data_IF_350775586224
#
_entry.id   IF_350775586224
#
_cell.length_a   1.000
_cell.length_b   1.000
_cell.length_c   1.000
_cell.angle_alpha   90.00
_cell.angle_beta   90.00
_cell.angle_gamma   90.00
#
_symmetry.space_group_name_H-M   'P 1'
#
loop_
_entity.id
_entity.type
_entity.pdbx_description
1 polymer ?
#
# COMPACT_ATOMS: atom_id res chain seq x y z
N UNK A 1 8.30 -4.39 -33.91
CA UNK A 1 7.90 -3.61 -33.85
C UNK A 1 8.13 -2.82 -32.53
N UNK A 2 9.42 -1.68 -32.79
CA UNK A 2 9.65 -0.90 -31.73
C UNK A 2 8.53 0.18 -30.87
N UNK A 3 8.26 -0.05 -29.91
CA UNK A 3 7.94 0.96 -28.82
C UNK A 3 8.43 1.91 -29.01
N UNK A 4 8.12 2.84 -29.96
CA UNK A 4 8.43 4.73 -30.00
C UNK A 4 7.60 4.81 -28.51
N UNK A 5 9.04 4.96 -27.77
CA UNK A 5 8.66 6.01 -26.58
C UNK A 5 8.35 7.38 -26.92
N UNK A 6 6.76 7.63 -27.29
CA UNK A 6 7.11 9.41 -27.33
C UNK A 6 7.16 10.07 -25.70
N UNK A 7 8.39 10.53 -25.55
CA UNK A 7 8.84 11.75 -25.06
C UNK A 7 7.89 12.64 -25.04
N UNK A 8 7.24 12.74 -23.69
CA UNK A 8 6.82 14.36 -23.48
C UNK A 8 7.84 15.66 -24.05
N UNK A 9 7.25 16.07 -25.06
CA UNK A 9 8.32 17.18 -25.92
C UNK A 9 8.30 18.49 -24.86
N UNK A 10 7.37 18.27 -23.71
CA UNK A 10 7.61 19.58 -23.05
C UNK A 10 8.48 19.02 -21.46
N UNK A 11 9.55 19.77 -21.45
CA UNK A 11 10.26 19.63 -19.87
C UNK A 11 9.60 19.87 -18.52
N UNK A 12 8.58 19.46 -18.24
CA UNK A 12 7.97 19.07 -17.34
C UNK A 12 8.96 18.50 -16.23
N UNK A 13 9.51 18.93 -15.52
CA UNK A 13 10.80 18.94 -14.50
C UNK A 13 9.82 17.78 -13.64
N UNK A 14 9.57 16.94 -13.58
CA UNK A 14 9.25 15.59 -12.68
C UNK A 14 9.96 15.55 -11.94
N UNK A 15 9.98 16.56 -10.53
CA UNK A 15 10.15 16.07 -9.19
C UNK A 15 10.49 15.26 -8.59
N UNK A 16 9.66 14.20 -8.55
CA UNK A 16 9.18 13.02 -7.29
C UNK A 16 8.84 11.73 -8.51
N UNK A 17 9.48 10.07 -8.15
CA UNK A 17 8.61 9.43 -8.96
C UNK A 17 8.75 8.83 -7.40
N UNK A 18 6.92 7.65 -7.82
CA UNK A 18 7.33 6.71 -6.68
C UNK A 18 7.57 5.14 -7.25
N UNK A 19 7.93 4.40 -6.47
CA UNK A 19 8.40 2.97 -6.60
C UNK A 19 7.41 2.04 -5.76
N UNK A 20 6.88 1.56 -6.59
CA UNK A 20 5.79 0.48 -5.69
C UNK A 20 6.55 -0.70 -5.74
N UNK A 21 7.03 -1.76 -5.08
CA UNK A 21 7.65 -3.08 -4.57
C UNK A 21 6.71 -4.19 -3.95
N UNK A 22 6.41 -4.61 -4.51
CA UNK A 22 5.52 -6.08 -4.38
C UNK A 22 6.72 -7.05 -4.98
N UNK A 23 6.39 -8.77 -3.87
CA UNK A 23 7.27 -9.75 -3.90
C UNK A 23 8.38 -9.95 -5.37
N UNK A 24 7.59 -10.19 -6.38
CA UNK A 24 7.64 -10.16 -7.83
C UNK A 24 7.95 -9.79 -9.06
N UNK A 25 7.15 -8.08 -8.88
CA UNK A 25 7.37 -7.21 -9.77
C UNK A 25 7.80 -5.81 -8.95
N UNK A 26 7.59 -4.55 -9.86
CA UNK A 26 7.44 -3.33 -9.08
C UNK A 26 6.80 -2.10 -9.83
N UNK A 27 5.77 -2.04 -10.03
CA UNK A 27 5.36 -0.55 -10.44
C UNK A 27 6.15 0.58 -9.90
N UNK A 28 6.30 1.43 -11.27
CA UNK A 28 6.80 2.97 -11.37
C UNK A 28 6.10 4.11 -11.77
N UNK A 29 5.86 4.57 -11.02
CA UNK A 29 4.49 6.11 -11.60
C UNK A 29 5.01 7.35 -11.13
N UNK A 30 5.32 8.07 -12.28
CA UNK A 30 5.34 9.13 -12.45
C UNK A 30 4.28 10.21 -12.81
N UNK A 31 4.44 11.19 -12.65
CA UNK A 31 3.11 12.22 -12.18
C UNK A 31 2.22 12.35 -13.86
N UNK A 32 2.83 11.85 -14.81
CA UNK A 32 2.65 11.79 -16.08
C UNK A 32 2.47 10.26 -16.87
N UNK A 33 3.22 9.13 -16.54
CA UNK A 33 2.90 7.97 -16.92
C UNK A 33 3.12 6.93 -15.77
N UNK A 34 3.22 5.10 -16.01
CA UNK A 34 3.59 4.26 -15.43
C UNK A 34 3.86 3.14 -16.16
N UNK A 35 4.60 2.64 -15.11
CA UNK A 35 5.37 1.23 -15.63
C UNK A 35 5.60 0.42 -14.94
N UNK A 36 5.09 -1.18 -15.32
CA UNK A 36 5.39 -1.90 -14.35
C UNK A 36 6.36 -3.05 -15.05
N UNK A 37 6.81 -3.43 -13.98
CA UNK A 37 7.81 -4.76 -14.54
C UNK A 37 8.85 -5.63 -13.44
N UNK A 38 9.02 -6.74 -14.32
CA UNK A 38 8.87 -7.97 -12.58
C UNK A 38 10.53 -7.82 -12.79
N UNK A 39 10.90 -7.94 -11.71
CA UNK A 39 12.36 -8.67 -10.98
C UNK A 39 13.10 -8.73 -11.62
N UNK A 40 12.69 -10.14 -12.68
CA UNK A 40 13.95 -10.53 -13.32
C UNK A 40 14.03 -10.30 -14.63
N UNK A 41 13.00 -9.34 -14.95
CA UNK A 41 13.70 -8.61 -16.61
C UNK A 41 14.05 -7.63 -16.51
N UNK A 42 15.21 -7.62 -17.02
CA UNK A 42 16.69 -7.07 -16.84
C UNK A 42 16.70 -5.85 -18.36
N UNK A 43 15.92 -6.04 -19.08
CA UNK A 43 15.74 -5.36 -20.12
C UNK A 43 14.98 -3.73 -19.50
N UNK A 44 13.96 -4.32 -18.97
CA UNK A 44 13.20 -3.10 -18.86
C UNK A 44 13.64 -2.27 -17.26
N UNK A 45 14.73 -3.37 -16.68
CA UNK A 45 14.86 -2.55 -15.27
C UNK A 45 16.25 -1.61 -16.05
N UNK A 46 16.63 -2.09 -17.10
CA UNK A 46 18.07 -1.08 -17.83
C UNK A 46 17.19 0.40 -18.45
N UNK A 47 15.80 0.25 -19.04
CA UNK A 47 14.98 0.74 -19.84
C UNK A 47 14.22 2.09 -18.82
N UNK A 48 14.10 1.51 -17.57
CA UNK A 48 13.37 2.49 -16.17
C UNK A 48 14.25 3.41 -15.94
N UNK A 49 15.66 2.38 -15.81
CA UNK A 49 16.65 3.22 -15.19
C UNK A 49 17.41 4.53 -16.41
N UNK A 50 16.97 4.34 -17.08
CA UNK A 50 17.78 5.11 -18.40
C UNK A 50 16.82 6.70 -18.00
N UNK A 51 15.28 5.91 -18.14
CA UNK A 51 13.72 7.07 -17.84
C UNK A 51 13.90 7.73 -16.77
N UNK A 52 14.57 7.43 -15.73
CA UNK A 52 14.82 8.10 -14.60
C UNK A 52 16.21 8.78 -14.60
N UNK A 53 16.98 8.36 -15.08
CA UNK A 53 18.43 9.62 -15.16
C UNK A 53 17.98 10.13 -15.91
N UNK A 54 17.41 10.03 -16.96
CA UNK A 54 17.19 11.31 -18.05
C UNK A 54 15.80 12.42 -18.03
N UNK A 55 15.10 11.51 -17.28
CA UNK A 55 13.62 12.84 -16.43
C UNK A 55 14.37 13.70 -15.47
N UNK A 56 15.22 13.50 -15.40
CA UNK A 56 15.76 14.80 -14.29
C UNK A 56 15.09 14.54 -12.62
N UNK A 57 14.47 13.40 -12.37
CA UNK A 57 13.72 13.06 -11.37
C UNK A 57 14.67 13.05 -10.30
N UNK A 58 14.40 14.36 -8.96
CA UNK A 58 15.17 14.60 -8.33
C UNK A 58 15.57 13.43 -6.83
N UNK A 59 13.82 13.36 -6.58
CA UNK A 59 14.09 12.35 -5.56
C UNK A 59 13.02 10.67 -6.23
N UNK A 60 13.11 9.55 -5.36
CA UNK A 60 12.48 8.64 -5.55
C UNK A 60 12.03 8.09 -4.21
N UNK A 61 10.79 7.82 -4.02
CA UNK A 61 9.78 6.64 -2.93
C UNK A 61 9.64 5.43 -3.18
N UNK A 62 10.19 4.88 -2.53
CA UNK A 62 10.12 3.74 -2.88
C UNK A 62 9.02 2.95 -1.63
N UNK A 63 8.02 2.55 -2.11
CA UNK A 63 6.49 1.61 -1.37
C UNK A 63 6.50 0.52 -1.56
N UNK A 64 6.93 0.12 -0.28
CA UNK A 64 7.19 -1.36 0.13
C UNK A 64 6.05 -2.32 0.55
N UNK A 65 5.04 -2.79 -0.47
CA UNK A 65 4.26 -4.19 -0.15
C UNK A 65 4.60 -5.02 0.04
N UNK A 66 5.68 -5.56 -0.02
CA UNK A 66 6.02 -6.99 -0.03
C UNK A 66 6.71 -7.28 1.70
N UNK A 67 6.48 -6.65 2.23
CA UNK A 67 6.80 -6.50 4.02
C UNK A 67 6.09 -6.12 4.61
N UNK A 68 5.42 -7.58 5.08
CA UNK A 68 4.28 -7.26 6.40
C UNK A 68 4.76 -6.44 7.67
N UNK A 69 4.19 -5.10 7.76
CA UNK A 69 4.66 -4.75 9.19
C UNK A 69 4.16 -4.74 10.66
N UNK A 70 5.54 -4.74 11.87
CA UNK A 70 5.18 -4.61 12.97
C UNK A 70 5.03 -3.22 13.03
N UNK A 71 3.43 -3.12 13.86
CA UNK A 71 2.87 -1.61 13.93
C UNK A 71 2.90 -1.87 15.72
N UNK A 72 3.56 -0.56 16.21
CA UNK A 72 3.84 -0.01 17.74
C UNK A 72 3.56 0.78 17.55
N UNK A 73 2.78 1.03 18.90
CA UNK A 73 2.12 2.35 19.58
C UNK A 73 3.97 3.30 20.11
N UNK A 74 3.31 4.07 19.48
CA UNK A 74 4.70 5.35 19.65
C UNK A 74 5.33 5.32 21.48
N UNK A 75 3.86 5.61 22.59
CA UNK A 75 4.64 5.16 23.35
C UNK A 75 4.73 3.92 23.99
N UNK A 76 5.33 2.60 23.66
CA UNK A 76 6.23 1.92 23.73
C UNK A 76 7.08 1.45 22.39
N UNK A 77 7.49 1.79 21.82
CA UNK A 77 8.18 2.13 20.85
C UNK A 77 9.70 2.31 21.50
N UNK A 78 10.93 1.30 21.46
CA UNK A 78 11.97 1.66 21.96
C UNK A 78 12.85 1.24 20.21
N UNK A 79 13.93 2.35 19.61
CA UNK A 79 14.45 1.70 18.85
C UNK A 79 15.78 1.25 19.05
N UNK A 80 15.97 0.75 19.93
CA UNK A 80 17.09 -0.45 20.13
C UNK A 80 16.89 -1.45 20.28
N UNK A 81 15.54 -2.02 20.56
CA UNK A 81 15.02 -3.36 19.81
C UNK A 81 14.29 -3.37 19.18
N UNK A 82 14.17 -2.55 17.62
CA UNK A 82 13.36 -2.38 16.97
C UNK A 82 13.22 -3.92 16.03
N UNK A 83 14.50 -4.31 15.45
CA UNK A 83 15.02 -6.04 15.30
C UNK A 83 14.20 -6.94 15.99
N UNK A 84 13.85 -6.68 17.40
CA UNK A 84 12.47 -8.00 17.69
C UNK A 84 11.56 -7.78 17.60
N UNK A 85 10.91 -6.32 17.25
CA UNK A 85 9.45 -6.23 16.86
C UNK A 85 9.47 -6.92 15.61
N UNK A 86 10.07 -6.85 14.91
CA UNK A 86 10.12 -7.50 13.58
C UNK A 86 10.53 -9.05 13.66
N UNK A 87 11.29 -9.68 13.67
CA UNK A 87 11.80 -10.91 14.23
C UNK A 87 10.16 -11.59 14.73
N UNK A 88 9.46 -10.95 15.74
CA UNK A 88 8.49 -11.67 16.64
C UNK A 88 7.43 -11.43 15.47
N UNK A 89 7.40 -10.84 14.61
CA UNK A 89 6.10 -10.58 14.00
C UNK A 89 5.94 -11.55 12.62
N UNK A 90 7.53 -11.27 11.73
CA UNK A 90 7.60 -11.95 10.58
C UNK A 90 9.04 -12.75 10.29
N UNK A 91 9.47 -13.21 11.81
CA UNK A 91 10.76 -13.80 11.20
C UNK A 91 12.30 -13.41 11.07
N UNK A 92 11.90 -11.99 10.69
CA UNK A 92 12.91 -11.69 9.64
C UNK A 92 13.60 -10.33 9.99
N UNK A 93 15.40 -10.14 10.48
CA UNK A 93 15.79 -9.82 10.77
C UNK A 93 16.59 -8.24 9.86
N UNK A 94 16.71 -8.79 8.57
CA UNK A 94 17.02 -7.96 7.91
C UNK A 94 17.07 -6.77 7.00
N UNK A 95 17.73 -5.93 6.89
CA UNK A 95 17.35 -4.82 6.27
C UNK A 95 16.43 -3.86 6.96
N UNK A 96 16.34 -3.81 8.12
CA UNK A 96 15.14 -3.24 8.85
C UNK A 96 14.99 -1.45 8.72
N UNK A 97 13.67 -1.15 8.17
CA UNK A 97 13.15 0.34 8.43
C UNK A 97 12.43 0.90 8.85
N UNK A 98 11.80 1.77 9.26
CA UNK A 98 11.01 2.48 10.35
C UNK A 98 10.54 3.70 9.89
N UNK A 99 9.05 3.51 10.05
CA UNK A 99 7.94 4.87 9.84
C UNK A 99 7.58 5.16 10.98
N UNK A 100 7.12 6.41 10.87
CA UNK A 100 6.26 7.24 11.87
C UNK A 100 5.22 7.72 11.31
N UNK A 101 3.40 7.05 11.62
CA UNK A 101 2.83 7.79 10.85
C UNK A 101 2.54 9.64 10.74
N UNK A 102 1.76 9.94 10.36
CA UNK A 102 1.73 11.67 10.65
C UNK A 102 0.77 12.45 11.44
N UNK A 103 0.06 11.33 12.43
CA UNK A 103 -0.26 12.18 13.49
C UNK A 103 0.58 11.74 14.37
N UNK A 104 2.01 10.71 14.36
CA UNK A 104 2.84 10.78 15.46
C UNK A 104 2.41 9.93 16.62
N UNK A 105 1.46 8.84 16.35
CA UNK A 105 0.87 8.09 17.06
C UNK A 105 1.58 6.11 17.37
N UNK A 106 1.76 6.16 15.86
CA UNK A 106 2.05 4.64 15.64
C UNK A 106 3.55 5.00 14.66
N UNK A 107 4.44 3.75 15.51
CA UNK A 107 6.08 3.51 14.72
C UNK A 107 5.32 2.19 13.84
N UNK A 108 5.86 2.43 12.26
CA UNK A 108 6.13 1.21 11.70
C UNK A 108 7.07 0.66 11.38
N UNK A 109 7.37 -1.34 11.82
CA UNK A 109 9.12 -1.18 11.45
C UNK A 109 8.86 -2.24 10.73
N UNK A 110 9.72 -2.25 9.58
CA UNK A 110 9.07 -3.22 8.49
C UNK A 110 10.80 -3.91 7.44
N UNK A 111 10.40 -4.69 7.01
CA UNK A 111 12.28 -5.10 5.98
C UNK A 111 12.23 -4.62 5.13
N UNK A 112 13.63 -3.98 4.42
CA UNK A 112 13.25 -3.71 3.28
C UNK A 112 14.06 -5.05 2.14
N UNK A 113 13.42 -4.92 0.97
CA UNK A 113 14.09 -6.05 0.43
C UNK A 113 15.47 -5.54 -0.35
N UNK A 114 16.22 -6.26 -1.45
CA UNK A 114 17.10 -5.96 -1.94
C UNK A 114 17.23 -4.68 -2.28
N UNK A 115 18.20 -3.73 -2.38
CA UNK A 115 18.08 -2.22 -2.86
C UNK A 115 17.67 -2.15 -4.40
N UNK A 116 16.83 -2.37 -4.68
CA UNK A 116 16.33 -1.94 -6.20
C UNK A 116 17.00 -0.37 -6.38
N UNK A 117 17.50 0.23 -5.46
CA UNK A 117 18.13 1.47 -5.81
C UNK A 117 19.57 1.71 -6.94
N UNK A 118 20.03 0.58 -6.32
CA UNK A 118 21.38 0.82 -6.81
C UNK A 118 21.68 -0.66 -7.88
N UNK A 119 20.25 -1.35 -8.33
CA UNK A 119 19.83 -1.93 -9.83
C UNK A 119 19.67 -0.68 -10.78
N UNK A 120 18.60 -0.01 -10.21
CA UNK A 120 18.06 1.13 -10.74
C UNK A 120 19.05 2.24 -11.24
N UNK A 121 20.33 2.34 -10.40
CA UNK A 121 21.57 3.51 -10.80
C UNK A 121 21.11 4.84 -10.59
N UNK A 122 20.03 4.81 -9.06
CA UNK A 122 19.47 6.02 -8.50
C UNK A 122 20.48 6.45 -7.34
N UNK A 123 21.75 6.70 -7.68
CA UNK A 123 23.12 7.01 -6.56
C UNK A 123 23.01 8.71 -6.57
N UNK A 124 22.53 9.52 -7.79
CA UNK A 124 22.63 10.81 -7.43
C UNK A 124 20.92 11.15 -7.28
N UNK A 125 20.07 10.43 -6.92
CA UNK A 125 18.51 10.85 -6.48
C UNK A 125 18.59 10.77 -4.92
N UNK A 126 17.60 11.86 -4.02
CA UNK A 126 17.32 11.27 -2.86
C UNK A 126 16.28 10.21 -2.94
N UNK A 127 16.70 9.37 -1.77
CA UNK A 127 15.65 8.29 -1.40
C UNK A 127 14.90 8.08 -0.55
N UNK A 128 13.51 7.99 -0.66
CA UNK A 128 13.25 7.66 1.08
C UNK A 128 12.24 6.04 0.59
N UNK A 129 12.42 5.88 1.76
CA UNK A 129 11.31 4.41 1.82
C UNK A 129 10.20 4.56 2.73
N UNK A 130 8.98 4.03 2.32
CA UNK A 130 7.84 4.31 3.28
C UNK A 130 7.26 2.78 2.96
N UNK A 131 6.56 1.77 4.22
CA UNK A 131 5.88 0.92 4.20
C UNK A 131 4.22 1.24 3.65
N UNK A 132 3.80 0.75 2.85
CA UNK A 132 2.53 0.61 2.51
C UNK A 132 1.34 0.54 3.17
N UNK A 133 1.51 0.14 4.53
CA UNK A 133 0.60 0.06 5.76
C UNK A 133 0.69 1.88 6.05
N UNK A 134 1.85 2.43 6.29
CA UNK A 134 2.04 3.55 6.71
C UNK A 134 1.20 4.77 6.17
N UNK A 135 1.05 4.40 4.56
CA UNK A 135 1.23 5.37 3.69
C UNK A 135 -0.96 5.67 4.07
N UNK A 136 -1.34 4.17 3.81
CA UNK A 136 -2.84 3.21 4.12
C UNK A 136 -3.22 3.89 5.28
N UNK A 137 -2.70 4.09 6.68
CA UNK A 137 -2.92 4.81 7.91
C UNK A 137 -3.49 5.91 7.92
N UNK A 138 -2.35 6.52 7.29
CA UNK A 138 -2.10 8.27 7.13
C UNK A 138 -3.51 8.90 6.33
N UNK A 139 -3.77 7.97 5.16
CA UNK A 139 -4.98 8.35 4.06
C UNK A 139 -6.10 8.06 4.96
N UNK A 140 -6.22 6.60 5.95
CA UNK A 140 -7.51 6.31 6.14
C UNK A 140 -7.87 7.75 7.47
N UNK A 141 -6.54 7.96 8.32
CA UNK A 141 -6.84 8.71 9.27
C UNK A 141 -7.54 10.12 9.07
N UNK A 142 -7.36 10.72 7.84
CA UNK A 142 -7.92 11.81 7.04
C UNK A 142 -9.04 11.88 7.14
N UNK A 143 -9.76 10.75 6.56
CA UNK A 143 -11.24 10.30 5.51
C UNK A 143 -12.29 9.90 6.76
N UNK A 144 -11.39 9.56 7.99
CA UNK A 144 -12.55 8.32 8.10
C UNK A 144 -13.56 9.31 9.12
N UNK A 145 -14.56 9.02 9.34
CA UNK A 145 -16.24 9.71 9.64
C UNK A 145 -15.97 9.54 11.27
N UNK A 146 -16.24 10.00 11.93
CA UNK A 146 -16.51 10.20 13.54
C UNK A 146 -17.58 9.28 13.61
N UNK A 147 -18.34 8.29 12.82
CA UNK A 147 -19.82 7.94 13.37
C UNK A 147 -19.44 6.84 14.67
N UNK A 148 -20.50 6.41 15.21
CA UNK A 148 -20.63 5.30 16.45
C UNK A 148 -20.50 3.82 15.70
N UNK A 149 -19.46 3.26 16.70
CA UNK A 149 -19.06 2.09 16.09
C UNK A 149 -17.65 1.51 15.24
N UNK A 150 -17.32 0.56 15.00
CA UNK A 150 -16.58 -0.34 14.19
C UNK A 150 -16.43 0.40 12.68
N UNK A 151 -15.10 0.84 12.40
CA UNK A 151 -15.12 0.48 10.61
C UNK A 151 -13.91 -0.18 10.66
N UNK A 152 -14.51 -1.07 9.30
CA UNK A 152 -14.19 -2.27 8.84
C UNK A 152 -13.25 -1.67 7.39
N UNK A 153 -12.18 -1.56 7.31
CA UNK A 153 -11.38 -1.31 6.08
C UNK A 153 -10.89 -2.55 5.51
N UNK A 154 -11.71 -2.69 4.12
CA UNK A 154 -11.17 -3.75 3.61
C UNK A 154 -10.31 -3.37 2.08
N UNK A 155 -9.20 -4.20 2.15
CA UNK A 155 -8.34 -3.97 0.77
C UNK A 155 -8.53 -5.38 -0.08
N UNK A 156 -8.27 -5.88 -1.09
CA UNK A 156 -8.36 -6.93 -1.90
C UNK A 156 -7.31 -7.05 -2.55
N UNK A 157 -6.38 -8.10 -2.22
CA UNK A 157 -5.62 -8.09 -3.52
C UNK A 157 -5.39 -9.31 -3.98
N UNK A 158 -4.78 -9.72 -5.35
CA UNK A 158 -4.57 -10.89 -5.84
C UNK A 158 -3.74 -11.86 -4.74
N UNK A 159 -4.55 -12.29 -4.31
CA UNK A 159 -4.65 -13.77 -3.68
C UNK A 159 -4.68 -13.63 -1.69
N UNK A 160 -4.58 -12.24 -1.38
CA UNK A 160 -4.86 -11.91 -0.19
C UNK A 160 -5.77 -11.00 -0.35
N UNK A 161 -5.94 -10.33 1.53
CA UNK A 161 -6.81 -8.98 1.87
C UNK A 161 -6.49 -8.33 2.97
N UNK A 162 -6.48 -7.35 2.54
CA UNK A 162 -5.99 -6.69 4.15
C UNK A 162 -7.05 -6.43 5.21
N UNK A 163 -7.05 -6.20 6.30
CA UNK A 163 -8.30 -5.47 7.09
C UNK A 163 -7.55 -4.29 8.18
N UNK A 164 -8.35 -3.35 8.07
CA UNK A 164 -7.68 -2.38 9.08
C UNK A 164 -9.01 -1.59 9.74
N UNK A 165 -8.93 -1.89 11.17
CA UNK A 165 -9.98 -1.62 11.73
C UNK A 165 -10.41 -0.54 12.82
N UNK A 166 -10.67 0.20 12.61
CA UNK A 166 -10.84 1.91 13.59
C UNK A 166 -12.36 1.67 14.27
N UNK A 167 -12.04 1.93 15.57
CA UNK A 167 -13.33 2.69 16.51
C UNK A 167 -13.66 4.03 16.94
N UNK A 168 -14.21 4.43 16.24
CA UNK A 168 -14.72 6.38 15.46
C UNK A 168 -13.36 6.62 14.89
N UNK A 169 -12.19 6.92 15.60
CA UNK A 169 -11.00 8.00 14.28
C UNK A 169 -10.13 7.13 15.46
N UNK A 170 -10.02 5.97 15.81
CA UNK A 170 -9.16 5.45 16.76
C UNK A 170 -8.18 4.27 16.09
N UNK A 171 -7.54 3.75 15.09
CA UNK A 171 -6.71 2.82 14.97
C UNK A 171 -6.78 1.76 16.47
N UNK A 172 -7.08 0.38 15.44
CA UNK A 172 -7.06 -0.72 16.25
C UNK A 172 -6.84 -1.73 16.38
N UNK A 173 -6.59 -2.38 14.75
CA UNK A 173 -6.32 -3.59 14.49
C UNK A 173 -5.99 -3.21 12.83
N UNK A 174 -4.81 -4.13 12.77
CA UNK A 174 -4.79 -4.30 11.18
C UNK A 174 -3.76 -5.88 11.11
N UNK A 175 -4.76 -6.59 10.14
CA UNK A 175 -3.88 -7.97 9.74
C UNK A 175 -4.09 -8.24 7.76
N UNK A 176 -3.40 -8.69 7.73
CA UNK A 176 -3.04 -9.54 6.20
C UNK A 176 -3.03 -10.85 6.29
N UNK A 177 -4.48 -11.65 5.43
CA UNK A 177 -4.86 -12.91 5.56
C UNK A 177 -4.56 -12.91 4.01
N UNK A 178 -3.99 -14.49 3.80
CA UNK A 178 -3.81 -15.08 2.48
C UNK A 178 -5.26 -16.28 2.23
N UNK A 179 -5.42 -15.64 0.89
CA UNK A 179 -6.94 -16.28 0.64
C UNK A 179 -6.48 -17.18 -1.04
N UNK A 180 -7.23 -18.29 -1.34
CA UNK A 180 -7.22 -18.89 -2.32
C UNK A 180 -8.88 -18.73 -3.04
N UNK A 181 -9.65 -18.59 -2.35
CA UNK A 181 -11.14 -18.22 -2.86
C UNK A 181 -12.21 -17.13 -1.80
N UNK A 182 -13.24 -16.86 -2.58
CA UNK A 182 -14.21 -15.80 -1.51
C UNK A 182 -14.87 -16.98 -0.76
N UNK A 183 -14.68 -17.73 -0.04
CA UNK A 183 -15.03 -18.34 0.75
C UNK A 183 -14.07 -18.05 1.81
N UNK A 184 -13.04 -18.52 2.07
CA UNK A 184 -11.54 -18.31 2.71
C UNK A 184 -11.75 -16.79 3.21
N UNK A 185 -11.86 -15.67 2.12
CA UNK A 185 -11.91 -14.00 2.17
C UNK A 185 -13.23 -14.03 3.89
N UNK A 186 -14.34 -14.58 2.98
CA UNK A 186 -15.44 -14.84 3.99
C UNK A 186 -15.20 -15.08 5.63
N UNK A 187 -14.39 -16.36 5.32
CA UNK A 187 -14.20 -16.94 6.68
C UNK A 187 -13.45 -15.79 7.34
N UNK A 188 -12.37 -15.78 7.10
CA UNK A 188 -11.28 -14.49 7.85
C UNK A 188 -12.04 -13.62 8.31
N UNK A 189 -12.64 -13.17 7.52
CA UNK A 189 -13.56 -11.33 7.35
C UNK A 189 -14.67 -11.63 8.84
N UNK A 190 -15.46 -12.76 8.79
CA UNK A 190 -16.07 -13.03 10.23
C UNK A 190 -15.95 -13.31 10.93
N UNK A 191 -14.39 -14.14 11.15
CA UNK A 191 -13.81 -14.09 12.47
C UNK A 191 -13.49 -12.91 12.81
N UNK A 192 -13.05 -12.39 12.05
CA UNK A 192 -12.18 -10.76 12.40
C UNK A 192 -13.29 -9.82 13.15
N UNK A 193 -14.24 -10.27 12.53
CA UNK A 193 -15.98 -9.24 12.95
C UNK A 193 -16.16 -9.50 14.23
N UNK A 194 -16.39 -10.97 14.52
CA UNK A 194 -16.66 -11.86 15.71
C UNK A 194 -15.80 -11.62 16.82
N UNK A 195 -14.45 -12.05 16.66
CA UNK A 195 -13.86 -11.45 17.12
C UNK A 195 -13.96 -9.73 18.26
N UNK A 196 -14.35 -9.30 17.06
CA UNK A 196 -14.28 -7.26 17.72
C UNK A 196 -16.08 -7.30 18.04
N UNK A 197 -16.51 -8.60 18.36
CA UNK A 197 -17.95 -8.14 18.09
C UNK A 197 -18.62 -7.11 17.54
N UNK A 198 -18.92 -7.70 16.72
CA UNK A 198 -18.95 -6.37 15.61
C UNK A 198 -20.80 -6.44 15.84
N UNK A 199 -21.35 -5.16 15.74
CA UNK A 199 -22.83 -5.19 15.53
C UNK A 199 -23.02 -4.46 14.18
N UNK A 200 -23.04 -5.53 13.47
CA UNK A 200 -24.29 -5.62 12.10
C UNK A 200 -24.84 -3.97 11.69
N UNK A 201 -25.76 -3.73 12.71
CA UNK A 201 -26.57 -2.34 12.55
C UNK A 201 -26.03 -1.04 13.10
N UNK A 202 -24.70 -1.18 13.65
CA UNK A 202 -23.68 0.29 13.65
C UNK A 202 -22.51 0.50 12.87
N UNK A 203 -21.92 -1.35 12.90
CA UNK A 203 -20.71 -1.10 12.30
C UNK A 203 -20.78 -1.52 10.82
N UNK A 204 -19.24 -0.59 10.05
CA UNK A 204 -20.02 -0.96 8.89
C UNK A 204 -18.17 -1.35 8.13
N UNK A 205 -18.78 -1.75 6.71
CA UNK A 205 -17.42 -2.81 6.52
C UNK A 205 -16.89 -2.09 5.05
N UNK A 206 -16.54 -1.63 4.99
CA UNK A 206 -15.78 -0.30 3.92
C UNK A 206 -14.45 -1.14 3.29
N UNK A 207 -14.96 -1.08 1.36
CA UNK A 207 -14.33 -1.41 0.94
C UNK A 207 -12.86 -0.28 -0.08
N UNK A 208 -11.76 -0.47 0.09
CA UNK A 208 -10.76 0.13 -0.59
C UNK A 208 -10.52 -0.05 -2.03
N UNK A 209 -10.76 1.05 -2.92
CA UNK A 209 -11.46 0.70 -4.03
C UNK A 209 -12.32 0.03 -4.92
N UNK A 210 -13.06 0.55 -5.82
CA UNK A 210 -14.29 -1.24 -6.61
C UNK A 210 -13.61 -1.75 -7.59
N UNK A 211 -13.05 -2.74 -8.03
CA UNK A 211 -12.53 -3.32 -9.09
C UNK A 211 -13.90 -4.79 -9.47
N UNK A 212 -13.87 -4.58 -10.58
CA UNK A 212 -14.84 -5.52 -11.44
C UNK A 212 -13.99 -7.10 -10.82
N UNK A 213 -13.18 -7.07 -10.87
CA UNK A 213 -12.77 -8.71 -10.97
C UNK A 213 -12.76 -9.08 -9.10
N UNK A 214 -13.10 -8.26 -8.32
CA UNK A 214 -13.38 -8.31 -7.10
C UNK A 214 -15.05 -8.22 -6.53
N UNK A 215 -16.08 -8.24 -7.95
CA UNK A 215 -17.38 -8.57 -7.67
C UNK A 215 -17.70 -9.88 -6.74
N UNK A 216 -17.09 -10.80 -6.93
CA UNK A 216 -17.62 -11.59 -5.84
C UNK A 216 -17.42 -11.56 -4.66
N UNK A 217 -16.11 -11.22 -4.34
CA UNK A 217 -16.13 -10.64 -2.69
C UNK A 217 -17.01 -9.87 -2.45
N UNK A 218 -17.01 -8.84 -2.89
CA UNK A 218 -17.96 -7.55 -2.83
C UNK A 218 -19.43 -8.10 -2.38
N UNK A 219 -20.29 -9.12 -3.66
CA UNK A 219 -21.34 -9.46 -3.75
C UNK A 219 -21.69 -10.68 -2.49
N UNK A 220 -20.69 -11.40 -2.35
CA UNK A 220 -20.60 -11.87 -1.21
C UNK A 220 -20.71 -11.63 0.31
N UNK A 221 -19.69 -10.59 0.69
CA UNK A 221 -19.81 -9.73 1.87
C UNK A 221 -21.11 -9.18 2.14
N UNK A 222 -21.78 -8.80 0.90
CA UNK A 222 -22.86 -7.89 0.97
C UNK A 222 -24.64 -8.65 1.30
N UNK A 223 -24.42 -9.97 1.46
CA UNK A 223 -25.16 -10.80 1.62
C UNK A 223 -25.49 -11.23 2.92
N UNK A 224 -24.24 -10.58 3.82
CA UNK A 224 -24.50 -10.48 5.38
C UNK A 224 -24.25 -9.22 6.68
N UNK A 225 -23.82 -8.45 5.46
CA UNK A 225 -23.05 -6.96 6.23
C UNK A 225 -23.30 -6.05 5.03
N UNK A 226 -23.96 -4.70 5.67
CA UNK A 226 -23.76 -2.96 4.71
C UNK A 226 -22.71 -3.35 4.19
N UNK A 227 -22.11 -2.69 2.99
CA UNK A 227 -20.78 -2.73 2.81
C UNK A 227 -20.88 -0.94 1.87
N UNK A 228 -19.78 -0.12 1.97
CA UNK A 228 -19.39 0.76 1.50
C UNK A 228 -18.26 0.75 1.10
N UNK A 229 -18.01 1.74 -0.24
CA UNK A 229 -16.80 1.74 -0.68
C UNK A 229 -15.82 3.10 -0.53
N UNK A 230 -14.90 3.31 -0.28
CA UNK A 230 -14.28 4.30 -0.57
C UNK A 230 -13.55 4.42 -1.83
N UNK A 231 -14.18 5.25 -2.76
CA UNK A 231 -14.22 5.48 -4.34
C UNK A 231 -12.75 6.26 -4.35
N UNK A 232 -12.04 5.27 -5.31
CA UNK A 232 -11.04 5.44 -6.02
C UNK A 232 -10.63 6.91 -6.60
N UNK A 233 -11.02 8.23 -6.22
CA UNK A 233 -11.16 9.18 -7.23
C UNK A 233 -9.86 9.38 -8.12
N UNK A 234 -8.70 8.72 -8.44
CA UNK A 234 -7.92 8.92 -9.30
C UNK A 234 -7.81 8.24 -10.43
N UNK A 235 -8.27 9.13 -11.54
CA UNK A 235 -8.42 9.05 -12.67
C UNK A 235 -6.94 7.69 -13.20
N UNK A 236 -6.68 6.98 -13.20
CA UNK A 236 -6.51 5.77 -13.17
C UNK A 236 -6.17 4.97 -14.32
N UNK A 237 -5.06 5.76 -14.97
CA UNK A 237 -4.12 5.47 -16.24
C UNK A 237 -3.89 3.92 -15.81
N UNK A 238 -4.43 3.03 -15.21
CA UNK A 238 -3.36 2.16 -14.81
C UNK A 238 -4.06 0.99 -14.63
N UNK A 239 -3.84 -0.33 -14.63
CA UNK A 239 -4.00 -1.03 -14.74
C UNK A 239 -4.76 -1.73 -13.55
N UNK A 240 -5.42 -3.31 -13.50
CA UNK A 240 -6.41 -3.47 -12.12
C UNK A 240 -5.70 -3.62 -10.70
N UNK A 241 -4.32 -4.31 -10.75
CA UNK A 241 -3.32 -4.35 -9.36
C UNK A 241 -3.27 -2.88 -8.95
N UNK A 242 -2.96 -1.98 -9.93
CA UNK A 242 -2.51 -0.28 -10.04
C UNK A 242 -3.46 0.24 -9.46
N UNK A 243 -4.98 0.25 -9.74
CA UNK A 243 -5.83 1.07 -9.37
C UNK A 243 -6.17 1.30 -7.92
N UNK A 244 -5.59 0.32 -6.74
CA UNK A 244 -5.36 0.73 -5.36
C UNK A 244 -4.69 1.59 -4.95
N UNK A 245 -3.30 1.53 -5.80
CA UNK A 245 -2.25 2.66 -5.67
C UNK A 245 -2.87 3.92 -5.88
N UNK A 246 -3.90 4.31 -6.46
CA UNK A 246 -4.22 5.69 -6.87
C UNK A 246 -4.36 6.26 -5.63
N UNK A 247 -5.31 5.49 -4.79
CA UNK A 247 -5.90 6.40 -3.59
C UNK A 247 -4.60 6.51 -2.56
N UNK A 248 -3.71 6.01 -2.93
CA UNK A 248 -2.52 6.30 -1.86
C UNK A 248 -1.80 7.70 -1.83
N UNK A 249 -2.10 7.68 -3.64
CA UNK A 249 -1.12 8.34 -4.48
C UNK A 249 -1.23 9.50 -4.72
N UNK A 250 -3.08 9.91 -4.74
CA UNK A 250 -3.80 11.00 -4.54
C UNK A 250 -3.32 11.80 -3.69
N UNK A 251 -3.10 11.72 -2.10
CA UNK A 251 -2.63 12.70 -0.99
C UNK A 251 -1.34 13.14 -1.07
N UNK A 252 -0.25 12.11 -2.14
CA UNK A 252 1.13 12.32 -2.10
C UNK A 252 1.40 13.60 -3.12
N UNK A 253 0.23 13.61 -3.95
CA UNK A 253 0.67 14.68 -5.02
C UNK A 253 0.23 15.82 -4.68
N UNK A 254 -0.43 15.98 -3.60
CA UNK A 254 -1.26 17.50 -3.63
C UNK A 254 -0.58 18.44 -2.60
N UNK A 255 1.06 17.90 -1.73
CA UNK A 255 1.57 18.71 -1.46
C UNK A 255 2.99 18.77 -2.65
#
# INVERSE_FOLDING_TARGET
>A
MGLQFLMPKTKTKISKAFIYQFESFFHLHFLSESISSSYTDRVKLLEISKILINSAVNSVEFIHFNSAPSIIPVKFYDKGIKAKYLETNTGSTNNIDEDISADQKINVVYSKNKDLSKTLGLDKQKISHVNHFTQLYNYLSGVIDKSDGLSFFIKINSGSFEIMIYNKNEFIFFNTFKIIDENEFLYYTFFVLENFQSSIKKDKIIFIGKHEIFDKYYNLASKYSRIDFIEDDAHSILNFEEKFFSVINANNIRD
#
